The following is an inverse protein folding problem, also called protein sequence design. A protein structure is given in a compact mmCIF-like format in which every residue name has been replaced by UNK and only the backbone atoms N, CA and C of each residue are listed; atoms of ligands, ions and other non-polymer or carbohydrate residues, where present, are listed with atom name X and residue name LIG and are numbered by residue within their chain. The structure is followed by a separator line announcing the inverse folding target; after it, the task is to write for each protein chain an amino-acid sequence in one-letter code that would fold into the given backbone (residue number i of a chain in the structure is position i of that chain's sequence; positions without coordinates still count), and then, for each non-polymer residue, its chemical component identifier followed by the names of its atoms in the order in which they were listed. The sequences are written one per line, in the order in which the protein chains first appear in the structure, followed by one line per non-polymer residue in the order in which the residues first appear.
data_IF_425057647718
#
_entry.id   IF_425057647718
#
_cell.length_a   1.000
_cell.length_b   1.000
_cell.length_c   1.000
_cell.angle_alpha   90.00
_cell.angle_beta   90.00
_cell.angle_gamma   90.00
#
_symmetry.space_group_name_H-M   'P 1'
#
loop_
_entity.id
_entity.type
_entity.pdbx_description
1 polymer ?
#
# COMPACT_ATOMS: atom_id res chain seq x y z
N UNK A 1 -32.25 20.77 68.99
CA UNK A 1 -32.82 20.03 67.93
C UNK A 1 -32.12 20.43 67.04
N UNK A 2 -31.27 19.69 66.39
CA UNK A 2 -29.96 20.27 65.66
C UNK A 2 -29.36 19.16 64.83
N UNK A 3 -29.42 17.78 64.77
CA UNK A 3 -28.54 16.88 63.47
C UNK A 3 -29.40 16.29 62.58
N UNK A 4 -30.88 16.30 62.80
CA UNK A 4 -31.29 15.77 61.26
C UNK A 4 -30.90 17.02 60.16
N UNK A 5 -31.17 17.91 60.49
CA UNK A 5 -30.48 18.83 58.67
C UNK A 5 -29.64 18.85 58.27
N UNK A 6 -28.25 18.64 59.20
CA UNK A 6 -26.40 18.52 58.41
C UNK A 6 -26.84 17.07 57.94
N UNK A 7 -27.59 16.16 57.91
CA UNK A 7 -27.19 14.99 57.50
C UNK A 7 -27.59 14.91 55.73
N UNK A 8 -28.98 15.35 55.98
CA UNK A 8 -29.86 15.53 54.36
C UNK A 8 -29.13 16.81 53.77
N UNK A 9 -28.28 18.14 54.73
CA UNK A 9 -27.86 19.28 53.54
C UNK A 9 -26.46 18.42 52.84
N UNK A 10 -25.97 17.39 53.54
CA UNK A 10 -24.97 16.22 52.99
C UNK A 10 -25.21 15.64 51.75
N UNK A 11 -25.60 15.01 52.05
CA UNK A 11 -26.32 14.51 50.65
C UNK A 11 -26.72 15.04 49.65
N UNK A 12 -27.84 16.22 49.63
CA UNK A 12 -27.89 16.93 48.42
C UNK A 12 -26.38 17.61 48.27
N UNK A 13 -25.62 17.28 49.14
CA UNK A 13 -23.85 18.20 48.11
C UNK A 13 -23.26 17.14 47.37
N UNK A 14 -23.64 15.54 47.87
CA UNK A 14 -23.16 14.77 47.39
C UNK A 14 -23.97 14.47 45.95
N UNK A 15 -25.13 14.50 46.12
CA UNK A 15 -25.89 14.34 44.56
C UNK A 15 -25.73 15.12 43.63
N UNK A 16 -25.28 16.45 43.59
CA UNK A 16 -25.00 17.75 43.33
C UNK A 16 -23.64 17.75 42.88
N UNK A 17 -22.62 17.24 43.68
CA UNK A 17 -21.55 16.89 43.02
C UNK A 17 -20.84 15.47 42.18
N UNK A 18 -22.52 14.48 42.70
CA UNK A 18 -22.42 13.56 41.42
C UNK A 18 -22.74 13.99 39.94
N UNK A 19 -23.82 14.80 39.89
CA UNK A 19 -24.26 15.60 38.71
C UNK A 19 -23.38 16.42 38.17
N UNK A 20 -22.28 17.13 38.36
CA UNK A 20 -21.28 17.83 38.27
C UNK A 20 -20.61 17.23 36.99
N UNK A 21 -19.71 16.13 38.16
CA UNK A 21 -18.78 14.75 38.00
C UNK A 21 -19.53 13.89 36.94
N UNK A 22 -20.68 13.76 36.52
CA UNK A 22 -21.52 13.39 35.54
C UNK A 22 -21.76 14.19 34.42
N UNK A 23 -21.77 15.06 34.51
CA UNK A 23 -21.94 16.51 33.21
C UNK A 23 -20.65 16.76 32.78
N UNK A 24 -19.46 16.41 33.56
CA UNK A 24 -18.29 16.80 32.70
C UNK A 24 -17.82 15.65 31.85
N UNK A 25 -17.97 14.58 32.51
CA UNK A 25 -17.64 13.42 31.74
C UNK A 25 -18.27 13.50 30.38
N UNK A 26 -19.60 13.40 30.37
CA UNK A 26 -20.52 12.81 29.25
C UNK A 26 -20.56 14.40 28.21
N UNK A 27 -19.58 15.56 28.24
CA UNK A 27 -19.63 16.23 27.34
C UNK A 27 -18.14 15.76 26.74
N UNK A 28 -17.07 15.50 27.04
CA UNK A 28 -15.65 15.60 27.09
C UNK A 28 -16.15 13.90 25.93
N UNK A 29 -16.15 13.17 26.35
CA UNK A 29 -17.13 11.53 25.09
C UNK A 29 -17.31 11.75 23.82
N UNK A 30 -19.02 13.24 24.15
CA UNK A 30 -19.76 13.54 22.97
C UNK A 30 -18.47 13.97 21.83
N UNK A 31 -17.50 14.57 22.74
CA UNK A 31 -16.75 15.49 21.60
C UNK A 31 -15.63 14.92 20.77
N UNK A 32 -15.17 13.12 21.36
CA UNK A 32 -14.54 12.51 20.99
C UNK A 32 -14.74 11.99 19.69
N UNK A 33 -16.44 11.53 19.81
CA UNK A 33 -17.21 11.20 19.14
C UNK A 33 -17.10 11.71 17.83
N UNK A 34 -17.56 13.23 17.67
CA UNK A 34 -18.14 13.82 16.59
C UNK A 34 -16.60 13.51 16.29
N UNK A 35 -15.27 14.02 16.99
CA UNK A 35 -14.06 14.04 16.18
C UNK A 35 -13.50 13.08 15.39
N UNK A 36 -13.65 12.04 15.93
CA UNK A 36 -13.67 10.26 15.32
C UNK A 36 -14.85 9.98 14.14
N UNK A 37 -15.74 10.43 14.24
CA UNK A 37 -16.79 10.66 13.35
C UNK A 37 -15.97 11.58 11.48
N UNK A 38 -15.68 12.83 12.05
CA UNK A 38 -15.26 13.63 11.29
C UNK A 38 -14.25 13.31 10.74
N UNK A 39 -13.27 12.80 11.36
CA UNK A 39 -12.07 12.12 11.03
C UNK A 39 -12.03 10.77 10.04
N UNK A 40 -12.96 9.59 10.35
CA UNK A 40 -13.58 8.84 8.99
C UNK A 40 -14.23 9.32 7.78
N UNK A 41 -15.14 10.37 7.69
CA UNK A 41 -15.09 10.73 6.74
C UNK A 41 -14.23 11.69 5.89
N UNK A 42 -13.05 12.26 6.57
CA UNK A 42 -11.92 12.80 6.01
C UNK A 42 -11.43 11.61 5.32
N UNK A 43 -11.13 10.47 6.15
CA UNK A 43 -10.90 9.43 5.43
C UNK A 43 -11.02 8.80 3.86
N UNK A 44 -12.44 8.40 4.26
CA UNK A 44 -13.51 8.50 3.07
C UNK A 44 -13.00 9.03 1.94
N UNK A 45 -13.34 10.68 2.42
CA UNK A 45 -13.27 11.32 1.22
C UNK A 45 -11.87 11.51 0.52
N UNK A 46 -10.53 11.65 1.29
CA UNK A 46 -9.32 11.30 0.66
C UNK A 46 -9.12 10.26 0.01
N UNK A 47 -10.00 9.49 0.07
CA UNK A 47 -9.96 7.90 -0.88
C UNK A 47 -10.79 8.31 -2.24
N UNK A 48 -11.63 8.84 -2.29
CA UNK A 48 -12.28 9.69 -3.57
C UNK A 48 -11.18 10.54 -3.70
N UNK A 49 -11.08 11.86 -3.36
CA UNK A 49 -9.76 12.60 -3.94
C UNK A 49 -8.85 12.12 -4.95
N UNK A 50 -7.89 10.91 -4.23
CA UNK A 50 -6.85 9.98 -4.67
C UNK A 50 -7.44 8.98 -6.08
N UNK A 51 -8.57 8.62 -5.98
CA UNK A 51 -9.59 8.28 -7.31
C UNK A 51 -9.30 8.87 -8.33
N UNK A 52 -9.86 10.49 -7.72
CA UNK A 52 -9.73 11.69 -9.09
C UNK A 52 -8.46 12.24 -9.60
N UNK A 53 -7.41 11.41 -8.89
CA UNK A 53 -6.15 12.22 -9.16
C UNK A 53 -5.83 13.56 -8.22
N UNK A 54 -6.61 14.31 -7.37
CA UNK A 54 -6.68 15.01 -6.87
C UNK A 54 -5.84 14.94 -5.60
N UNK A 55 -4.52 14.58 -5.35
CA UNK A 55 -3.62 14.71 -5.12
C UNK A 55 -3.24 15.45 -3.48
N UNK A 56 -3.45 16.51 -3.71
CA UNK A 56 -2.78 17.98 -2.83
C UNK A 56 -3.85 17.89 -1.95
N UNK A 57 -5.51 17.76 -2.72
CA UNK A 57 -6.46 17.60 -1.65
C UNK A 57 -6.39 16.34 -0.86
N UNK A 58 -6.33 15.33 -1.14
CA UNK A 58 -6.43 14.19 -0.65
C UNK A 58 -4.81 14.46 0.87
N UNK A 59 -3.83 15.01 0.43
CA UNK A 59 -3.10 15.20 1.42
C UNK A 59 -3.46 15.73 2.71
N UNK A 60 -4.25 17.19 1.98
CA UNK A 60 -4.74 18.02 2.79
C UNK A 60 -5.33 17.39 4.18
N UNK A 61 -6.56 16.33 3.89
CA UNK A 61 -7.51 15.90 4.26
C UNK A 61 -6.77 14.94 5.38
N UNK A 62 -5.95 13.97 4.90
CA UNK A 62 -5.22 13.36 5.96
C UNK A 62 -4.21 14.40 6.91
N UNK A 63 -3.46 15.08 6.52
CA UNK A 63 -2.78 15.91 7.10
C UNK A 63 -3.89 16.65 8.66
N UNK A 64 -5.46 16.87 7.99
CA UNK A 64 -5.13 17.44 9.09
C UNK A 64 -6.02 16.35 10.40
N UNK A 65 -6.40 14.91 9.76
CA UNK A 65 -6.41 13.73 11.03
C UNK A 65 -5.09 13.77 11.72
N UNK A 66 -4.27 13.41 11.19
CA UNK A 66 -2.25 13.49 11.80
C UNK A 66 -2.68 14.63 12.61
N UNK A 67 -3.47 16.08 12.26
CA UNK A 67 -3.05 16.49 13.57
C UNK A 67 -3.96 16.62 15.00
N UNK A 68 -4.81 15.79 14.29
CA UNK A 68 -6.17 15.59 15.58
C UNK A 68 -5.91 13.90 16.37
N UNK A 69 -5.15 13.29 15.58
CA UNK A 69 -5.00 12.02 16.41
C UNK A 69 -3.56 11.66 16.07
N UNK A 70 -2.79 12.31 17.02
CA UNK A 70 -1.40 12.36 17.12
C UNK A 70 -1.09 10.48 17.93
N UNK A 71 -0.73 9.38 17.15
CA UNK A 71 -0.36 7.98 18.07
C UNK A 71 -1.40 7.60 18.78
N UNK A 72 -2.20 7.83 17.64
CA UNK A 72 -3.47 7.25 17.92
C UNK A 72 -4.74 6.80 16.44
N UNK A 73 -5.02 6.03 16.79
CA UNK A 73 -6.21 5.57 15.77
C UNK A 73 -7.45 7.01 15.57
N UNK A 74 -7.29 7.12 14.20
CA UNK A 74 -6.96 6.37 12.94
C UNK A 74 -6.18 7.29 11.99
N UNK A 75 -5.01 8.26 13.10
CA UNK A 75 -3.81 8.96 12.58
C UNK A 75 -3.00 7.46 12.04
N UNK A 76 -2.80 6.30 12.32
CA UNK A 76 -2.33 4.97 11.35
C UNK A 76 -2.70 5.41 9.83
N UNK A 77 -3.90 5.30 9.60
CA UNK A 77 -4.63 5.38 8.47
C UNK A 77 -4.59 6.30 7.87
N UNK A 78 -3.97 7.29 8.71
CA UNK A 78 -3.58 9.36 7.43
C UNK A 78 -2.49 8.68 7.28
N UNK A 79 -1.37 8.02 7.79
CA UNK A 79 0.07 8.17 7.67
C UNK A 79 0.06 7.23 6.52
N UNK A 80 -0.47 5.90 6.49
CA UNK A 80 -0.99 4.95 5.04
C UNK A 80 -1.33 5.65 3.88
N UNK A 81 -2.08 6.42 3.74
CA UNK A 81 -2.75 7.43 2.92
C UNK A 81 -1.80 8.33 2.23
N UNK A 82 -1.02 8.91 3.42
CA UNK A 82 -0.21 10.12 2.87
C UNK A 82 1.07 9.67 1.89
N UNK A 83 1.49 8.23 2.53
CA UNK A 83 2.77 7.80 2.31
C UNK A 83 2.37 6.84 0.34
N UNK A 84 1.21 6.11 0.36
CA UNK A 84 0.66 6.13 -0.59
C UNK A 84 0.73 7.19 -1.83
N UNK A 85 -0.40 8.37 -1.69
CA UNK A 85 -0.26 9.35 -2.51
C UNK A 85 1.29 9.88 -2.72
N UNK A 86 2.20 10.02 -2.02
CA UNK A 86 3.47 10.04 -2.34
C UNK A 86 4.63 8.94 -3.42
N UNK A 87 4.00 7.92 -2.84
CA UNK A 87 4.50 6.81 -3.99
C UNK A 87 3.34 6.93 -5.06
N UNK A 88 2.33 7.12 -5.59
CA UNK A 88 1.14 7.05 -6.43
C UNK A 88 2.25 8.04 -8.01
N UNK A 89 1.95 6.64 -8.64
CA UNK A 89 3.10 7.09 -9.85
C UNK A 89 2.92 8.18 -10.86
N UNK A 90 0.70 8.25 -10.83
CA UNK A 90 0.56 9.40 -11.43
C UNK A 90 0.66 10.75 -10.46
N UNK A 91 0.65 10.47 -9.49
CA UNK A 91 1.02 12.09 -8.75
C UNK A 91 2.34 12.69 -9.41
N UNK A 92 1.69 14.06 -9.91
CA UNK A 92 3.15 14.77 -10.15
C UNK A 92 4.32 15.37 -9.02
N UNK A 93 3.54 15.36 -7.57
CA UNK A 93 4.13 15.65 -6.62
C UNK A 93 4.97 14.56 -6.16
N UNK A 94 5.08 12.97 -6.89
CA UNK A 94 5.62 11.77 -5.81
C UNK A 94 6.91 11.84 -5.23
N UNK A 95 7.28 11.28 -4.21
CA UNK A 95 8.49 11.47 -3.26
C UNK A 95 8.72 10.23 -2.59
N UNK A 96 9.53 9.16 -3.41
CA UNK A 96 9.54 8.01 -2.72
C UNK A 96 10.17 7.99 -1.27
N UNK A 97 11.12 8.86 -1.07
CA UNK A 97 11.61 8.89 0.38
C UNK A 97 10.68 9.67 1.13
N UNK A 98 9.90 10.64 1.01
CA UNK A 98 8.65 11.09 1.61
C UNK A 98 7.73 10.17 2.06
N UNK A 99 7.47 9.14 0.99
CA UNK A 99 6.65 7.68 1.13
C UNK A 99 6.99 6.93 2.41
N UNK A 100 8.43 6.78 2.15
CA UNK A 100 9.15 5.71 2.68
C UNK A 100 8.78 6.40 4.66
N UNK A 101 9.69 7.46 4.73
CA UNK A 101 9.37 8.37 6.13
C UNK A 101 8.52 8.14 6.86
N UNK A 102 7.12 8.43 5.59
CA UNK A 102 5.56 8.46 6.29
C UNK A 102 5.55 6.36 6.84
N UNK A 103 5.91 5.58 5.88
CA UNK A 103 5.47 4.36 6.50
C UNK A 103 6.18 3.95 7.62
N UNK A 104 7.43 4.71 7.66
CA UNK A 104 8.42 4.32 8.73
C UNK A 104 8.00 4.78 10.16
N UNK A 105 7.49 6.11 9.89
CA UNK A 105 6.55 6.51 11.04
C UNK A 105 5.91 5.67 11.25
N UNK A 106 4.48 5.00 10.59
CA UNK A 106 3.72 4.31 10.62
C UNK A 106 4.12 3.20 11.63
N UNK A 107 5.07 2.43 11.27
CA UNK A 107 5.49 1.19 11.70
C UNK A 107 5.99 1.76 13.28
N UNK A 108 6.67 2.41 13.31
CA UNK A 108 7.34 3.13 14.85
C UNK A 108 6.04 3.59 15.64
N UNK A 109 5.34 4.49 15.36
CA UNK A 109 4.21 5.26 15.86
C UNK A 109 2.90 4.25 16.44
N UNK A 110 3.05 3.47 15.55
CA UNK A 110 1.79 2.29 15.61
C UNK A 110 1.76 1.05 14.95
N UNK A 111 3.01 -0.02 15.97
CA UNK A 111 3.37 -1.19 15.71
C UNK A 111 2.34 -2.17 15.60
N UNK A 112 1.59 -1.64 16.31
CA UNK A 112 0.29 -2.85 16.52
C UNK A 112 -0.88 -2.36 15.11
N UNK A 113 -0.70 -1.54 14.44
CA UNK A 113 -2.07 -0.92 13.94
C UNK A 113 -2.02 -2.14 12.53
N UNK A 114 -3.05 -2.50 12.09
CA UNK A 114 -3.16 -3.71 10.95
C UNK A 114 -2.48 -2.75 9.66
N UNK A 115 -2.23 -1.96 9.54
CA UNK A 115 -1.46 -0.85 8.27
C UNK A 115 -0.17 -1.23 8.80
N UNK A 116 0.38 -1.53 9.77
CA UNK A 116 1.74 -1.79 10.04
C UNK A 116 2.77 -2.70 9.26
N UNK A 117 2.21 -3.88 9.13
CA UNK A 117 2.79 -5.01 8.22
C UNK A 117 2.53 -4.58 6.76
N UNK A 118 1.76 -3.66 6.19
CA UNK A 118 1.86 -3.44 4.62
C UNK A 118 2.51 -2.49 4.43
N UNK A 119 2.96 -1.21 5.41
CA UNK A 119 3.91 0.40 5.54
C UNK A 119 5.43 -0.76 5.79
N UNK A 120 5.48 -2.05 6.03
CA UNK A 120 6.62 -2.66 5.95
C UNK A 120 7.12 -3.00 4.86
N UNK A 121 6.46 -3.74 3.86
CA UNK A 121 6.49 -4.16 2.52
C UNK A 121 6.74 -2.84 1.58
N UNK A 122 5.84 -2.03 1.72
CA UNK A 122 6.20 -0.70 0.92
C UNK A 122 7.64 0.06 1.35
N UNK A 123 8.08 -0.05 2.97
CA UNK A 123 8.96 0.66 2.85
C UNK A 123 10.31 -0.38 2.04
N UNK A 124 10.02 -1.15 2.11
CA UNK A 124 11.15 -2.56 1.23
C UNK A 124 10.89 -2.33 -0.12
N UNK A 125 9.83 -2.02 -0.83
CA UNK A 125 10.00 -1.73 -2.34
C UNK A 125 9.88 -0.55 -2.40
N UNK A 126 9.80 0.47 -1.74
CA UNK A 126 10.34 1.78 -2.25
C UNK A 126 11.93 2.08 -2.23
N UNK A 127 11.90 1.45 -0.96
CA UNK A 127 14.02 1.44 -0.85
C UNK A 127 14.65 1.06 -2.17
N UNK A 128 14.37 -0.06 -3.07
CA UNK A 128 14.55 -0.54 -3.93
C UNK A 128 14.29 0.39 -5.01
N UNK A 129 13.19 1.16 -5.37
CA UNK A 129 12.95 1.91 -6.31
C UNK A 129 13.74 2.98 -6.32
N UNK A 130 13.95 3.81 -4.77
CA UNK A 130 14.48 4.59 -4.62
C UNK A 130 16.34 4.54 -4.69
N UNK A 131 17.12 3.67 -4.08
CA UNK A 131 17.88 3.03 -4.33
C UNK A 131 18.79 3.76 -6.09
N UNK A 132 19.02 4.72 -5.51
CA UNK A 132 19.93 5.61 -6.84
C UNK A 132 20.44 3.92 -7.65
N UNK A 133 20.33 3.51 -8.71
CA UNK A 133 20.71 2.67 -9.60
C UNK A 133 22.21 2.66 -9.71
N UNK A 134 22.57 1.81 -9.07
CA UNK A 134 23.78 1.42 -8.20
C UNK A 134 24.83 1.27 -9.47
N UNK A 135 25.37 2.09 -10.11
CA UNK A 135 25.87 2.64 -11.50
C UNK A 135 25.28 2.46 -12.33
N UNK A 136 25.43 2.84 -13.74
CA UNK A 136 25.34 1.69 -14.67
C UNK A 136 25.85 0.51 -14.40
N UNK A 137 25.04 -0.11 -14.10
CA UNK A 137 26.15 -1.80 -14.15
C UNK A 137 26.76 -1.60 -15.66
N UNK A 138 27.70 -2.00 -15.27
CA UNK A 138 28.38 -2.25 -16.95
C UNK A 138 27.78 -3.33 -17.03
N UNK A 139 26.28 -2.94 -18.22
CA UNK A 139 25.82 -4.17 -18.96
C UNK A 139 27.15 -4.67 -19.42
N UNK A 140 27.98 -5.65 -19.08
CA UNK A 140 28.94 -6.57 -19.77
C UNK A 140 27.87 -6.65 -20.76
N UNK A 141 28.02 -6.00 -21.50
CA UNK A 141 27.31 -6.33 -23.17
C UNK A 141 27.51 -7.59 -23.11
N UNK A 142 26.30 -8.35 -22.40
CA UNK A 142 26.35 -9.59 -23.28
C UNK A 142 25.92 -9.70 -24.69
N UNK A 143 27.12 -9.58 -25.34
CA UNK A 143 27.51 -9.28 -26.41
C UNK A 143 27.05 -10.20 -27.46
N UNK A 144 25.70 -11.11 -26.78
CA UNK A 144 25.01 -12.26 -27.72
C UNK A 144 23.65 -11.37 -27.42
N UNK A 145 22.58 -10.51 -27.84
CA UNK A 145 21.57 -10.29 -27.67
C UNK A 145 20.71 -11.56 -27.90
N UNK A 146 19.43 -11.87 -27.52
CA UNK A 146 18.89 -13.02 -27.93
C UNK A 146 18.07 -12.58 -28.71
N UNK A 147 17.90 -13.01 -30.35
CA UNK A 147 16.81 -12.29 -31.28
C UNK A 147 15.31 -12.08 -30.95
N UNK A 148 15.09 -13.27 -29.84
CA UNK A 148 13.42 -13.18 -29.46
C UNK A 148 13.61 -12.17 -28.39
N UNK A 149 14.34 -11.71 -27.52
CA UNK A 149 14.31 -10.79 -26.15
C UNK A 149 14.20 -9.31 -27.46
N UNK A 150 15.07 -9.13 -28.26
CA UNK A 150 14.77 -8.06 -28.44
C UNK A 150 13.63 -7.64 -29.78
N UNK A 151 13.06 -8.57 -30.28
CA UNK A 151 11.85 -8.72 -30.87
C UNK A 151 11.24 -8.72 -30.01
N UNK A 152 10.70 -8.74 -28.70
CA UNK A 152 9.67 -8.89 -27.82
C UNK A 152 9.55 -7.30 -27.34
N UNK A 153 11.12 -6.76 -26.99
CA UNK A 153 11.32 -5.62 -26.72
C UNK A 153 10.16 -4.42 -27.62
N UNK A 154 10.57 -4.88 -28.83
CA UNK A 154 10.19 -4.41 -30.37
C UNK A 154 8.80 -4.32 -29.80
N UNK A 155 7.74 -5.58 -30.20
CA UNK A 155 6.48 -5.25 -29.45
C UNK A 155 5.92 -4.90 -28.41
N UNK A 156 7.01 -5.01 -27.40
CA UNK A 156 5.86 -4.57 -26.34
C UNK A 156 6.20 -2.77 -26.38
N UNK A 157 6.89 -2.03 -26.98
CA UNK A 157 6.93 -1.11 -27.57
C UNK A 157 5.73 -0.44 -28.23
N UNK A 158 5.76 -1.68 -29.12
CA UNK A 158 3.90 -0.91 -29.64
C UNK A 158 2.06 -1.53 -29.38
N UNK A 159 3.07 -1.69 -27.90
CA UNK A 159 1.48 -2.30 -27.46
C UNK A 159 1.25 -3.54 -27.48
N UNK A 160 2.00 -4.12 -28.37
CA UNK A 160 1.59 -5.69 -28.61
C UNK A 160 2.14 -6.63 -27.39
N UNK A 161 1.48 -6.93 -26.12
CA UNK A 161 1.67 -7.74 -25.44
C UNK A 161 1.80 -9.21 -25.76
N UNK A 162 0.83 -10.01 -26.20
CA UNK A 162 0.68 -11.06 -27.19
C UNK A 162 2.18 -11.82 -27.89
N UNK A 163 2.01 -10.73 -28.94
CA UNK A 163 3.33 -10.77 -29.61
C UNK A 163 4.78 -10.84 -28.76
N UNK A 164 5.15 -9.71 -27.98
CA UNK A 164 6.24 -9.80 -27.12
C UNK A 164 6.14 -10.81 -26.25
N UNK A 165 5.24 -11.43 -25.35
CA UNK A 165 4.93 -13.11 -24.74
C UNK A 165 5.57 -14.03 -25.43
N UNK A 166 5.03 -14.39 -26.96
CA UNK A 166 4.92 -15.36 -27.53
C UNK A 166 7.08 -15.37 -27.97
N UNK A 167 7.61 -14.25 -27.85
CA UNK A 167 8.67 -14.11 -27.94
C UNK A 167 9.54 -14.36 -27.00
N UNK A 168 9.17 -14.88 -25.83
CA UNK A 168 9.74 -14.42 -24.73
C UNK A 168 9.59 -16.26 -24.70
N UNK A 169 8.65 -16.62 -24.77
CA UNK A 169 8.21 -17.93 -24.69
C UNK A 169 9.46 -18.96 -25.15
N UNK A 170 9.77 -18.38 -26.65
CA UNK A 170 10.71 -19.18 -27.62
C UNK A 170 12.06 -18.93 -27.05
N UNK A 171 12.41 -18.12 -25.92
CA UNK A 171 13.42 -18.54 -24.98
C UNK A 171 13.36 -19.47 -24.14
N UNK A 172 12.61 -19.33 -23.43
CA UNK A 172 12.02 -20.55 -22.15
C UNK A 172 12.28 -21.68 -23.22
N UNK A 173 11.68 -22.23 -24.22
CA UNK A 173 11.75 -23.19 -25.16
C UNK A 173 12.88 -23.76 -25.03
N UNK A 174 14.06 -22.71 -24.77
CA UNK A 174 15.36 -23.30 -25.52
C UNK A 174 16.12 -23.90 -24.28
N UNK A 175 16.24 -25.68 -23.78
CA UNK A 175 16.87 -25.53 -22.26
C UNK A 175 18.11 -24.77 -21.96
N UNK A 176 19.04 -24.95 -23.20
CA UNK A 176 20.39 -24.35 -22.96
C UNK A 176 20.70 -23.07 -23.18
N UNK A 177 19.01 -22.17 -23.29
CA UNK A 177 19.31 -20.49 -23.33
C UNK A 177 20.04 -19.98 -21.69
N UNK A 178 20.95 -19.37 -21.97
CA UNK A 178 21.68 -18.40 -20.95
C UNK A 178 20.94 -16.92 -20.98
N UNK A 179 19.70 -16.83 -21.96
CA UNK A 179 18.65 -15.83 -21.30
C UNK A 179 17.39 -16.19 -20.79
N UNK A 180 17.20 -17.12 -19.84
CA UNK A 180 16.31 -17.57 -19.62
C UNK A 180 15.14 -17.30 -18.45
N UNK A 181 16.66 -16.56 -17.94
CA UNK A 181 16.70 -15.92 -16.41
C UNK A 181 15.69 -13.83 -17.14
N UNK A 182 16.38 -13.96 -18.03
CA UNK A 182 15.59 -12.49 -18.24
C UNK A 182 14.05 -12.82 -19.40
N UNK A 183 14.54 -13.95 -20.01
CA UNK A 183 12.75 -14.49 -20.28
C UNK A 183 11.98 -14.50 -19.01
N UNK A 184 12.04 -15.24 -18.49
CA UNK A 184 11.12 -15.25 -16.65
C UNK A 184 10.67 -13.82 -16.36
N UNK A 185 12.07 -12.88 -16.25
CA UNK A 185 11.88 -11.44 -15.79
C UNK A 185 10.41 -10.68 -16.72
N UNK A 186 11.18 -10.78 -18.50
CA UNK A 186 9.99 -10.02 -19.04
C UNK A 186 8.47 -10.75 -19.25
N UNK A 187 8.47 -12.34 -19.23
CA UNK A 187 7.01 -12.40 -19.11
C UNK A 187 6.37 -12.01 -17.94
N UNK A 188 6.96 -11.71 -16.45
CA UNK A 188 6.88 -11.46 -15.59
C UNK A 188 5.99 -9.98 -15.65
N UNK A 189 7.04 -8.91 -16.03
CA UNK A 189 6.49 -7.73 -16.21
C UNK A 189 5.53 -7.35 -17.25
N UNK A 190 5.23 -8.54 -18.46
CA UNK A 190 4.48 -8.34 -19.48
C UNK A 190 2.84 -8.46 -18.55
N UNK A 191 2.76 -9.65 -17.94
CA UNK A 191 1.63 -10.38 -17.32
C UNK A 191 1.42 -9.02 -16.35
N UNK A 192 2.11 -8.48 -15.81
CA UNK A 192 2.06 -7.23 -14.55
C UNK A 192 2.16 -5.63 -15.02
N UNK A 193 1.81 -5.51 -16.56
CA UNK A 193 1.45 -4.32 -17.23
C UNK A 193 0.27 -4.03 -17.38
N UNK A 194 -0.08 -2.58 -16.44
CA UNK A 194 -0.92 -2.33 -16.50
C UNK A 194 -2.34 -1.71 -17.43
N UNK A 195 -1.58 -1.56 -18.65
CA UNK A 195 -2.03 -1.36 -20.17
C UNK A 195 -2.08 -2.96 -20.79
N UNK A 196 -1.62 -3.95 -20.62
CA UNK A 196 -2.15 -5.03 -20.47
C UNK A 196 -3.35 -5.51 -20.60
N UNK A 197 -4.07 -5.50 -21.87
CA UNK A 197 -5.92 -5.96 -21.21
C UNK A 197 -5.94 -7.57 -20.73
N UNK A 198 -4.69 -8.76 -20.94
CA UNK A 198 -4.41 -9.98 -20.40
C UNK A 198 -3.85 -9.92 -19.22
N UNK A 199 -3.53 -8.50 -17.99
CA UNK A 199 -2.92 -8.77 -17.12
C UNK A 199 -3.81 -9.77 -15.98
N UNK A 200 -1.85 -10.19 -15.61
CA UNK A 200 -2.39 -11.50 -14.58
C UNK A 200 -1.36 -12.06 -13.69
N UNK A 201 -1.28 -11.01 -12.45
CA UNK A 201 -0.65 -10.62 -11.66
C UNK A 201 -0.11 -12.58 -10.72
N UNK A 202 -0.96 -13.24 -10.77
CA UNK A 202 -0.75 -14.82 -10.68
C UNK A 202 0.29 -15.41 -11.70
N UNK A 203 -0.22 -15.05 -12.74
CA UNK A 203 1.26 -15.55 -14.30
C UNK A 203 2.36 -14.89 -13.57
N UNK A 204 2.33 -13.68 -13.60
CA UNK A 204 3.48 -12.75 -13.23
C UNK A 204 4.10 -13.49 -11.99
N UNK A 205 3.44 -13.63 -10.78
CA UNK A 205 4.02 -14.05 -9.47
C UNK A 205 4.55 -15.39 -9.84
N UNK A 206 4.27 -16.02 -10.63
CA UNK A 206 4.67 -17.82 -11.08
C UNK A 206 6.11 -17.35 -11.36
N UNK A 207 5.77 -16.44 -12.87
CA UNK A 207 7.03 -16.05 -13.48
C UNK A 207 8.38 -16.12 -12.95
N UNK A 208 8.08 -14.81 -11.56
CA UNK A 208 9.28 -14.18 -10.71
C UNK A 208 9.67 -15.35 -9.84
N UNK A 209 8.68 -16.26 -9.78
CA UNK A 209 8.84 -17.48 -8.44
C UNK A 209 10.27 -18.53 -9.06
N UNK A 210 9.51 -18.78 -10.57
CA UNK A 210 10.61 -19.50 -11.01
C UNK A 210 11.69 -18.64 -11.33
N UNK A 211 11.98 -17.55 -11.32
CA UNK A 211 13.27 -16.63 -11.75
C UNK A 211 14.44 -17.03 -10.38
N UNK A 212 13.63 -16.84 -9.63
CA UNK A 212 14.24 -16.73 -8.30
C UNK A 212 14.61 -18.21 -7.84
N UNK A 213 13.71 -18.83 -8.05
CA UNK A 213 13.98 -20.73 -7.88
C UNK A 213 15.09 -21.01 -8.71
N UNK A 214 14.82 -20.65 -10.15
CA UNK A 214 16.11 -22.06 -10.98
C UNK A 214 17.16 -21.16 -11.30
N UNK A 215 17.40 -19.88 -11.04
CA UNK A 215 18.00 -18.72 -11.17
C UNK A 215 18.71 -17.76 -9.93
N UNK A 216 19.35 -18.67 -9.14
CA UNK A 216 19.14 -17.59 -7.67
C UNK A 216 20.69 -16.96 -7.74
N UNK A 217 21.71 -17.52 -8.78
CA UNK A 217 22.65 -16.24 -8.76
C UNK A 217 22.54 -15.14 -10.01
N UNK A 218 21.17 -15.43 -10.25
CA UNK A 218 20.80 -14.46 -11.58
C UNK A 218 21.29 -12.46 -11.13
N UNK A 219 21.45 -11.67 -11.76
CA UNK A 219 21.20 -10.14 -11.44
C UNK A 219 20.06 -10.02 -11.15
N UNK A 220 18.99 -10.58 -12.07
CA UNK A 220 17.42 -10.11 -11.72
C UNK A 220 16.90 -10.98 -10.71
N UNK A 221 17.54 -12.06 -9.84
CA UNK A 221 17.00 -12.24 -8.74
C UNK A 221 16.05 -11.39 -7.96
N UNK A 222 17.37 -10.68 -7.06
CA UNK A 222 16.87 -9.38 -6.30
C UNK A 222 15.99 -8.47 -6.98
N UNK A 223 16.04 -8.26 -7.78
CA UNK A 223 14.61 -7.19 -8.99
C UNK A 223 13.28 -8.50 -8.77
N UNK A 224 13.30 -9.23 -9.42
CA UNK A 224 12.25 -10.72 -9.08
C UNK A 224 11.86 -10.84 -7.96
N UNK A 225 12.18 -10.54 -6.39
CA UNK A 225 12.14 -10.58 -4.87
C UNK A 225 10.87 -9.35 -5.14
N UNK A 226 11.53 -8.61 -5.43
CA UNK A 226 10.82 -7.09 -4.96
C UNK A 226 9.51 -6.78 -5.75
N UNK A 227 9.52 -7.41 -7.35
CA UNK A 227 8.08 -7.53 -8.05
C UNK A 227 7.15 -8.29 -8.02
N UNK A 228 7.67 -9.52 -6.88
CA UNK A 228 7.13 -10.65 -5.73
C UNK A 228 6.17 -10.08 -4.91
N UNK A 229 6.85 -9.43 -4.19
CA UNK A 229 6.44 -8.30 -2.70
C UNK A 229 5.20 -7.27 -3.39
N UNK A 230 5.73 -6.93 -4.09
CA UNK A 230 4.59 -5.68 -5.15
C UNK A 230 3.56 -6.34 -5.48
N UNK A 231 3.92 -7.45 -5.90
CA UNK A 231 2.39 -7.90 -6.53
C UNK A 231 1.32 -8.77 -5.89
N UNK A 232 2.33 -9.43 -4.63
CA UNK A 232 1.29 -9.88 -3.46
C UNK A 232 0.39 -9.21 -2.73
N UNK A 233 1.00 -7.95 -2.49
CA UNK A 233 0.40 -6.99 -1.93
C UNK A 233 -0.84 -6.67 -2.87
N UNK A 234 -0.64 -6.45 -3.72
CA UNK A 234 -1.61 -5.78 -4.89
C UNK A 234 -2.45 -6.98 -4.95
N UNK A 235 -2.54 -7.95 -5.31
CA UNK A 235 -3.59 -9.60 -5.29
C UNK A 235 -3.84 -9.66 -3.95
N UNK A 236 -3.23 -9.59 -2.63
CA UNK A 236 -3.86 -9.27 -1.36
C UNK A 236 -5.30 -8.25 -1.18
N UNK A 237 -4.68 -7.23 -1.53
CA UNK A 237 -5.67 -6.12 -1.69
C UNK A 237 -7.16 -6.24 -2.07
N UNK A 238 -6.94 -6.94 -3.49
CA UNK A 238 -8.07 -7.33 -4.56
C UNK A 238 -8.81 -8.49 -3.57
N UNK A 239 -8.07 -9.55 -3.02
CA UNK A 239 -8.75 -10.03 -2.40
C UNK A 239 -9.74 -9.75 -1.53
N UNK A 240 -9.05 -8.95 -0.57
CA UNK A 240 -10.09 -8.16 0.84
C UNK A 240 -11.37 -7.55 0.29
N UNK A 241 -11.20 -6.44 -1.01
CA UNK A 241 -12.65 -6.28 -1.73
C UNK A 241 -13.31 -6.86 -1.92
N UNK A 242 -12.96 -8.13 -2.81
CA UNK A 242 -13.59 -9.07 -3.21
C UNK A 242 -14.60 -9.47 -1.86
N UNK A 243 -13.90 -9.96 -0.64
CA UNK A 243 -14.25 -10.68 0.76
C UNK A 243 -15.32 -9.43 0.82
N UNK A 244 -15.54 -7.92 1.33
CA UNK A 244 -16.23 -7.24 1.85
C UNK A 244 -17.43 -6.91 0.77
N UNK A 245 -17.20 -7.12 -0.56
CA UNK A 245 -18.13 -7.09 -1.28
C UNK A 245 -19.37 -8.12 -1.48
N UNK A 246 -18.78 -9.48 -1.19
CA UNK A 246 -19.42 -10.43 -1.07
C UNK A 246 -20.06 -10.28 0.38
N UNK A 247 -19.39 -10.01 1.44
CA UNK A 247 -20.02 -10.19 3.24
C UNK A 247 -20.94 -8.75 3.01
N UNK A 248 -20.91 -7.76 1.70
CA UNK A 248 -21.90 -6.80 1.89
C UNK A 248 -23.52 -6.56 1.59
N UNK A 249 -23.08 -8.01 0.30
CA UNK A 249 -24.32 -8.92 -0.35
C UNK A 249 -25.18 -9.80 0.51
N UNK A 250 -24.56 -10.50 1.30
CA UNK A 250 -24.95 -11.37 2.22
C UNK A 250 -25.66 -10.56 3.19
N UNK A 251 -24.96 -9.67 3.74
CA UNK A 251 -26.07 -8.98 5.23
C UNK A 251 -27.09 -7.58 4.38
N UNK A 252 -27.23 -7.66 3.32
CA UNK A 252 -28.31 -7.11 2.42
C UNK A 252 -29.46 -8.07 1.63
N UNK A 253 -29.19 -9.20 2.60
CA UNK A 253 -30.03 -10.59 1.80
C UNK A 253 -30.91 -10.87 3.20
#
# INVERSE_FOLDING_TARGET
MGRKHIRARKHICLCIAGLILFSFSGCATLKDIEKRQAARKNLFHSRELLTEGNFNEALRENRKILSLFVKSPPGDEALFNIALIYAHYDNPEKDYKKSIAYFTRLIEEYPQSPEAEQAKIWVNVLRVIEKPKAKKVKIVERKTTNKNLIRSQKLLARGNYKGALKENMKVLDLPESSFRDEAFFNIALIYAHYDNPEKDYKKSLFYLSRLIKDYPESTLTEQARIWLDVLNVIEKSKQVDIEIEKKKKELTR
#
